data_IF_298296600169
#
_entry.id   IF_298296600169
#
_cell.length_a   1.000
_cell.length_b   1.000
_cell.length_c   1.000
_cell.angle_alpha   90.00
_cell.angle_beta   90.00
_cell.angle_gamma   90.00
#
_symmetry.space_group_name_H-M   'P 1'
#
loop_
_entity.id
_entity.type
_entity.pdbx_description
1 polymer ?
#
# COMPACT_ATOMS: atom_id res chain seq x y z
N UNK A 1 20.28 -8.46 -0.98
CA UNK A 1 19.48 -7.71 0.37
C UNK A 1 19.79 -8.76 1.75
N UNK A 2 20.76 -8.52 2.24
CA UNK A 2 20.84 -8.82 3.06
C UNK A 2 20.68 -7.93 4.95
N UNK A 3 20.32 -6.86 5.16
CA UNK A 3 19.52 -6.29 6.02
C UNK A 3 17.52 -7.06 6.38
N UNK A 4 17.14 -6.80 5.23
CA UNK A 4 16.10 -7.45 4.85
C UNK A 4 15.75 -8.65 5.55
N UNK A 5 16.46 -9.83 4.95
CA UNK A 5 16.87 -10.98 5.68
C UNK A 5 17.54 -10.99 6.97
N UNK A 6 17.40 -10.24 7.66
CA UNK A 6 18.10 -10.01 9.11
C UNK A 6 16.85 -9.64 9.69
N UNK A 7 16.33 -8.58 9.40
CA UNK A 7 15.38 -7.92 9.92
C UNK A 7 14.05 -9.10 10.29
N UNK A 8 13.85 -9.48 8.76
CA UNK A 8 12.75 -10.83 9.04
C UNK A 8 13.25 -12.04 9.27
N UNK A 9 14.24 -11.84 10.20
CA UNK A 9 14.73 -13.78 10.59
C UNK A 9 14.18 -14.30 11.47
N UNK A 10 12.90 -13.29 12.51
CA UNK A 10 12.20 -14.14 13.01
C UNK A 10 10.96 -13.90 12.72
N UNK A 11 10.27 -13.55 11.28
CA UNK A 11 9.57 -14.15 10.66
C UNK A 11 9.39 -15.04 9.30
N UNK A 12 10.83 -15.82 9.27
CA UNK A 12 11.11 -16.62 8.16
C UNK A 12 9.89 -17.56 8.37
N UNK A 13 9.43 -18.36 7.50
CA UNK A 13 8.56 -19.36 7.68
C UNK A 13 7.01 -19.27 7.83
N UNK A 14 7.15 -17.91 8.14
CA UNK A 14 5.58 -17.61 8.52
C UNK A 14 4.25 -17.73 7.22
N UNK A 15 5.01 -17.15 6.38
CA UNK A 15 4.26 -17.37 4.77
C UNK A 15 4.01 -18.94 4.43
N UNK A 16 4.78 -19.90 4.76
CA UNK A 16 4.20 -21.64 4.39
C UNK A 16 3.50 -21.66 5.61
N UNK A 17 3.62 -21.23 6.77
CA UNK A 17 2.62 -21.73 8.02
C UNK A 17 1.24 -21.10 8.00
N UNK A 18 1.14 -19.90 6.88
CA UNK A 18 -0.76 -19.67 6.70
C UNK A 18 -0.49 -20.26 5.47
N UNK A 19 0.12 -20.25 4.01
CA UNK A 19 -0.67 -20.75 3.25
C UNK A 19 -0.85 -22.48 3.75
N UNK A 20 0.15 -22.96 4.98
CA UNK A 20 -0.74 -24.39 4.76
C UNK A 20 -1.97 -23.84 5.32
N UNK A 21 -2.03 -23.58 6.85
CA UNK A 21 -3.33 -22.88 7.15
C UNK A 21 -4.61 -22.75 6.46
N UNK A 22 -3.87 -22.02 5.33
CA UNK A 22 -5.32 -21.95 4.47
C UNK A 22 -5.84 -22.99 3.37
N UNK A 23 -4.77 -23.35 3.35
CA UNK A 23 -5.31 -24.70 2.57
C UNK A 23 -5.96 -25.84 3.60
N UNK A 24 -5.98 -25.71 4.44
CA UNK A 24 -6.40 -26.80 5.60
C UNK A 24 -7.85 -26.07 5.80
N UNK A 25 -8.14 -24.81 5.60
CA UNK A 25 -9.33 -24.33 6.24
C UNK A 25 -10.07 -24.38 4.64
N UNK A 26 -9.35 -24.41 3.66
CA UNK A 26 -9.83 -24.78 2.20
C UNK A 26 -10.57 -26.12 2.04
N UNK A 27 -9.86 -26.84 2.47
CA UNK A 27 -9.85 -28.04 2.77
C UNK A 27 -11.43 -28.96 3.66
N UNK A 28 -11.27 -28.10 4.64
CA UNK A 28 -12.13 -28.03 5.87
C UNK A 28 -13.17 -27.73 5.14
N UNK A 29 -14.56 -28.44 5.03
CA UNK A 29 -15.56 -27.88 4.31
C UNK A 29 -16.51 -26.77 5.70
N UNK A 30 -15.70 -25.96 6.31
CA UNK A 30 -15.96 -25.35 7.03
C UNK A 30 -16.94 -23.93 6.72
N UNK A 31 -17.59 -23.54 8.09
CA UNK A 31 -17.92 -21.74 7.65
C UNK A 31 -16.87 -21.30 7.46
N UNK A 32 -17.48 -19.72 6.62
CA UNK A 32 -16.33 -19.21 6.77
C UNK A 32 -15.56 -18.41 7.68
N UNK A 33 -16.26 -17.87 8.67
CA UNK A 33 -16.31 -17.51 9.91
C UNK A 33 -14.95 -18.48 10.87
N UNK A 34 -15.37 -19.52 10.54
CA UNK A 34 -14.39 -20.83 11.32
C UNK A 34 -13.52 -21.03 10.52
N UNK A 35 -13.65 -20.95 9.30
CA UNK A 35 -12.10 -20.65 8.39
C UNK A 35 -11.19 -19.59 9.18
N UNK A 36 -11.63 -18.44 8.93
CA UNK A 36 -11.16 -17.11 9.23
C UNK A 36 -10.44 -17.20 10.62
N UNK A 37 -11.50 -18.08 12.00
CA UNK A 37 -11.00 -18.47 12.73
C UNK A 37 -9.46 -19.10 13.23
N UNK A 38 -9.49 -20.55 12.16
CA UNK A 38 -8.16 -21.41 12.04
C UNK A 38 -6.94 -20.58 11.89
N UNK A 39 -7.25 -19.98 10.96
CA UNK A 39 -5.80 -19.03 10.34
C UNK A 39 -5.39 -18.37 11.32
N UNK A 40 -6.82 -17.41 11.58
CA UNK A 40 -6.02 -16.07 12.62
C UNK A 40 -5.79 -17.02 14.01
N UNK A 41 -6.00 -17.98 14.68
CA UNK A 41 -5.85 -19.12 15.80
C UNK A 41 -4.17 -19.40 15.13
N UNK A 42 -3.60 -19.98 14.06
CA UNK A 42 -2.56 -20.17 13.60
C UNK A 42 -1.71 -19.28 13.75
N UNK A 43 -1.81 -17.86 13.25
CA UNK A 43 -1.08 -17.00 13.32
C UNK A 43 -0.92 -16.55 14.77
N UNK A 44 -1.76 -15.99 15.53
CA UNK A 44 -1.71 -15.73 17.06
C UNK A 44 -0.69 -16.16 18.05
N UNK A 45 -0.89 -18.56 17.64
CA UNK A 45 -0.31 -18.94 18.61
C UNK A 45 1.48 -18.59 17.87
N UNK A 46 1.86 -18.37 17.09
CA UNK A 46 3.25 -18.51 16.10
C UNK A 46 4.04 -16.87 15.95
N UNK A 47 3.25 -15.95 15.70
CA UNK A 47 3.62 -14.83 15.59
C UNK A 47 4.41 -14.14 16.86
N UNK A 48 5.65 -14.03 17.13
CA UNK A 48 5.88 -13.12 18.06
C UNK A 48 6.37 -11.65 17.63
N UNK A 49 5.87 -10.93 18.41
CA UNK A 49 5.82 -9.15 18.68
C UNK A 49 7.29 -9.04 19.35
N UNK A 50 7.65 -7.69 19.02
CA UNK A 50 8.42 -6.99 20.05
C UNK A 50 8.05 -6.37 20.92
N UNK A 51 7.97 -5.93 22.18
CA UNK A 51 7.72 -5.17 23.19
C UNK A 51 7.69 -3.80 22.73
N UNK A 52 8.01 -3.46 21.56
CA UNK A 52 8.07 -2.05 20.77
C UNK A 52 7.11 -2.10 20.28
N UNK A 53 6.88 -3.16 19.53
CA UNK A 53 5.75 -3.16 18.24
C UNK A 53 4.57 -3.17 19.11
N UNK A 54 4.25 -3.87 20.41
CA UNK A 54 3.53 -4.26 20.91
C UNK A 54 2.87 -3.11 21.62
N UNK A 55 3.69 -1.91 22.14
CA UNK A 55 2.84 -0.98 22.44
C UNK A 55 2.41 0.08 21.84
N UNK A 56 3.33 0.24 20.17
CA UNK A 56 2.57 1.01 19.25
C UNK A 56 1.41 0.36 18.77
N UNK A 57 1.25 -1.36 18.87
CA UNK A 57 -0.47 -1.78 18.44
C UNK A 57 -1.58 -1.01 19.07
N UNK A 58 -0.95 -1.57 20.79
CA UNK A 58 -1.54 -0.85 21.58
C UNK A 58 -1.96 0.54 21.59
N UNK A 59 -1.60 0.98 21.35
CA UNK A 59 -1.27 2.61 21.48
C UNK A 59 -1.80 3.33 20.23
N UNK A 60 -2.52 2.55 19.52
CA UNK A 60 -2.60 2.83 17.72
C UNK A 60 -2.03 3.99 17.06
N UNK A 61 -0.46 3.80 17.43
CA UNK A 61 0.59 4.50 16.88
C UNK A 61 0.68 4.18 15.33
N UNK A 62 1.13 5.13 14.63
CA UNK A 62 1.50 4.47 13.19
C UNK A 62 3.45 3.85 13.37
N UNK A 63 2.88 2.65 13.16
CA UNK A 63 4.23 2.00 13.02
C UNK A 63 4.96 3.02 11.80
N UNK A 64 5.05 4.02 10.54
CA UNK A 64 5.42 4.13 9.96
C UNK A 64 4.67 5.31 9.00
N UNK A 65 5.77 6.55 9.72
CA UNK A 65 5.71 8.17 8.88
C UNK A 65 5.86 8.22 7.31
N UNK A 66 5.48 8.42 6.45
CA UNK A 66 6.27 8.51 5.19
C UNK A 66 5.38 9.61 4.38
N UNK A 67 6.71 10.47 3.86
CA UNK A 67 6.36 11.84 3.42
C UNK A 67 5.06 11.85 1.59
N UNK A 68 4.61 10.59 1.90
CA UNK A 68 4.04 10.19 0.35
C UNK A 68 3.34 9.23 0.63
N UNK A 69 1.58 9.60 0.61
CA UNK A 69 0.70 8.49 0.87
C UNK A 69 1.03 7.27 -0.59
N UNK A 70 0.48 6.58 -0.54
CA UNK A 70 0.65 4.92 -0.90
C UNK A 70 -1.17 4.69 -1.37
N UNK A 71 -1.14 4.17 -2.37
CA UNK A 71 -2.34 4.21 -2.64
C UNK A 71 -2.78 2.66 -3.90
N UNK A 72 -3.27 1.71 -3.38
CA UNK A 72 -3.44 0.34 -4.25
C UNK A 72 -5.12 0.13 -4.57
N UNK A 73 -4.27 0.53 -6.40
CA UNK A 73 -5.68 0.10 -7.70
C UNK A 73 -5.94 -0.65 -8.04
N UNK A 74 -7.02 -1.42 -8.12
CA UNK A 74 -7.34 -2.80 -7.69
C UNK A 74 -7.93 -3.06 -9.32
N UNK A 75 -6.84 -3.32 -10.24
CA UNK A 75 -6.89 -3.89 -11.68
C UNK A 75 -7.35 -4.81 -12.00
N UNK A 76 -8.25 -5.80 -11.00
CA UNK A 76 -8.89 -7.01 -11.96
C UNK A 76 -10.01 -6.51 -12.41
N UNK A 77 -10.55 -7.74 -12.94
CA UNK A 77 -11.52 -7.45 -13.94
C UNK A 77 -12.88 -7.71 -13.16
N UNK A 78 -14.10 -6.51 -13.37
CA UNK A 78 -15.21 -6.40 -13.26
C UNK A 78 -15.52 -7.36 -12.35
N UNK A 79 -15.71 -8.40 -12.70
CA UNK A 79 -16.39 -9.54 -12.19
C UNK A 79 -15.53 -10.11 -10.53
N UNK A 80 -14.25 -9.81 -10.93
CA UNK A 80 -13.22 -10.33 -9.99
C UNK A 80 -12.79 -9.00 -8.74
N UNK A 81 -13.56 -7.95 -8.99
CA UNK A 81 -13.12 -6.55 -8.60
C UNK A 81 -13.92 -6.95 -6.61
N UNK A 82 -13.45 -6.79 -5.77
CA UNK A 82 -14.22 -6.91 -4.19
C UNK A 82 -15.00 -5.70 -4.44
N UNK A 83 -15.78 -5.20 -3.76
CA UNK A 83 -16.90 -4.36 -3.57
C UNK A 83 -17.29 -4.18 -1.79
N UNK A 84 -17.37 -2.39 -1.97
CA UNK A 84 -17.57 -2.56 -0.22
C UNK A 84 -18.88 -1.70 -0.43
N UNK A 85 -19.68 -2.35 0.59
CA UNK A 85 -20.86 -2.15 0.60
C UNK A 85 -21.45 -1.12 1.37
N UNK A 86 -22.45 -0.25 0.76
CA UNK A 86 -22.94 0.85 1.62
C UNK A 86 -23.06 0.43 2.91
N UNK A 87 -23.09 1.52 4.31
CA UNK A 87 -23.32 1.28 5.82
C UNK A 87 -24.85 0.69 5.82
N UNK A 88 -25.02 0.10 6.79
CA UNK A 88 -26.54 -1.01 7.17
C UNK A 88 -27.59 0.46 7.26
N UNK A 89 -27.24 1.48 7.91
CA UNK A 89 -27.95 2.21 8.06
C UNK A 89 -28.66 3.25 6.72
N UNK A 90 -27.61 3.49 5.82
CA UNK A 90 -27.94 3.73 4.09
C UNK A 90 -28.74 2.83 3.50
N UNK A 91 -28.30 1.60 3.40
CA UNK A 91 -29.18 0.00 3.20
C UNK A 91 -30.51 0.35 3.36
N UNK A 92 -30.77 0.44 4.50
CA UNK A 92 -32.16 -0.48 5.39
C UNK A 92 -33.15 1.46 4.74
N UNK A 93 -32.67 2.25 4.50
CA UNK A 93 -33.48 3.88 4.04
C UNK A 93 -33.50 3.62 2.23
N UNK A 94 -32.80 2.76 1.93
CA UNK A 94 -33.13 2.91 0.58
C UNK A 94 -34.49 1.78 -0.09
N UNK A 95 -34.84 2.61 -0.88
CA UNK A 95 -36.08 1.87 -1.51
C UNK A 95 -36.08 0.67 -1.82
N UNK A 96 -37.06 -0.77 -1.90
CA UNK A 96 -36.60 -2.44 -1.74
C UNK A 96 -36.34 -2.21 -3.12
N UNK A 97 -36.77 -1.43 -4.43
CA UNK A 97 -36.28 -2.03 -5.69
C UNK A 97 -35.05 -1.15 -5.82
N UNK A 98 -34.35 -0.60 -5.31
CA UNK A 98 -32.98 0.26 -5.54
C UNK A 98 -31.38 -0.57 -5.20
N UNK A 99 -31.18 -1.36 -6.47
CA UNK A 99 -29.93 -2.23 -6.54
C UNK A 99 -28.93 -1.48 -5.91
N UNK A 100 -28.42 -0.49 -6.20
CA UNK A 100 -27.13 0.62 -5.53
C UNK A 100 -27.23 0.52 -4.90
N UNK A 101 -26.65 -0.69 -3.82
CA UNK A 101 -26.15 -1.04 -2.15
C UNK A 101 -24.84 -1.28 -2.01
N UNK A 102 -23.76 -0.92 -3.43
CA UNK A 102 -22.48 -1.10 -3.77
C UNK A 102 -21.95 0.63 -3.58
N UNK A 103 -20.93 0.70 -2.63
CA UNK A 103 -20.05 2.15 -2.70
C UNK A 103 -19.42 2.28 -3.69
N UNK A 104 -19.08 3.03 -4.26
CA UNK A 104 -18.49 3.94 -5.19
C UNK A 104 -17.11 3.71 -5.12
N UNK A 105 -16.03 2.78 -6.13
CA UNK A 105 -15.05 2.75 -6.09
C UNK A 105 -13.68 3.96 -6.99
N UNK A 106 -12.91 3.70 -6.46
CA UNK A 106 -11.98 4.79 -7.82
C UNK A 106 -11.92 4.55 -8.60
N UNK A 107 -12.31 3.57 -9.22
CA UNK A 107 -12.53 3.09 -10.45
C UNK A 107 -14.24 3.96 -11.17
N UNK A 108 -14.61 3.47 -10.46
CA UNK A 108 -16.18 4.72 -11.03
C UNK A 108 -16.22 6.10 -10.77
N UNK A 109 -15.32 6.52 -9.56
CA UNK A 109 -15.23 7.67 -9.44
C UNK A 109 -14.58 8.31 -10.43
N UNK A 110 -13.73 7.81 -10.74
CA UNK A 110 -12.66 8.14 -12.28
C UNK A 110 -13.87 8.01 -13.31
N UNK A 111 -15.24 6.85 -13.54
CA UNK A 111 -15.34 7.00 -14.97
C UNK A 111 -16.45 8.40 -14.47
N UNK A 112 -17.04 8.35 -13.06
CA UNK A 112 -18.18 9.84 -13.02
C UNK A 112 -16.94 11.43 -13.21
N UNK A 113 -16.07 11.07 -13.30
CA UNK A 113 -15.06 12.76 -13.00
C UNK A 113 -15.78 13.73 -14.13
N UNK A 114 -15.54 15.10 -13.73
CA UNK A 114 -15.91 16.01 -14.77
C UNK A 114 -15.52 16.08 -15.61
N UNK A 115 -16.15 17.08 -16.93
CA UNK A 115 -15.49 17.00 -18.01
C UNK A 115 -14.06 17.92 -18.82
N UNK A 116 -14.03 18.62 -17.54
CA UNK A 116 -12.62 19.20 -17.27
C UNK A 116 -11.29 18.16 -17.10
N UNK A 117 -11.39 17.23 -16.25
CA UNK A 117 -10.19 16.08 -16.20
C UNK A 117 -10.65 14.80 -17.23
N UNK A 118 -11.43 14.96 -18.37
CA UNK A 118 -11.56 14.54 -19.31
C UNK A 118 -10.02 13.12 -20.03
N UNK A 119 -9.24 14.70 -19.83
CA UNK A 119 -8.00 14.18 -20.70
C UNK A 119 -7.22 13.05 -19.32
N UNK A 120 -7.28 12.56 -17.97
CA UNK A 120 -6.58 12.17 -17.42
C UNK A 120 -6.62 11.18 -17.57
N UNK A 121 -5.26 10.36 -17.15
CA UNK A 121 -5.77 8.20 -17.18
C UNK A 121 -5.67 8.43 -15.86
N UNK A 122 -6.36 7.11 -15.59
CA UNK A 122 -6.62 6.37 -13.94
C UNK A 122 -5.72 6.78 -13.05
N UNK A 123 -4.12 6.63 -13.88
CA UNK A 123 -3.04 6.76 -12.73
C UNK A 123 -2.77 7.85 -12.22
N UNK A 124 -2.76 9.12 -13.24
CA UNK A 124 -3.20 10.37 -12.84
C UNK A 124 -3.75 11.11 -11.74
N UNK A 125 -5.42 10.69 -12.29
CA UNK A 125 -6.46 10.95 -11.27
C UNK A 125 -6.05 10.55 -10.36
N UNK A 126 -5.98 9.02 -9.86
CA UNK A 126 -5.50 8.21 -8.53
C UNK A 126 -4.45 9.27 -7.59
N UNK A 127 -3.68 9.13 -8.46
CA UNK A 127 -2.44 9.78 -7.77
C UNK A 127 -2.64 11.35 -7.23
N UNK A 128 -2.86 12.40 -8.30
CA UNK A 128 -2.84 13.84 -8.27
C UNK A 128 -4.27 13.83 -7.55
N UNK A 129 -4.79 13.99 -7.78
CA UNK A 129 -6.57 13.65 -6.85
C UNK A 129 -7.06 13.42 -5.66
N UNK A 130 -7.49 14.09 -4.78
CA UNK A 130 -8.01 13.41 -3.37
C UNK A 130 -9.97 13.90 -3.75
N UNK A 131 -10.35 13.37 -3.14
CA UNK A 131 -11.91 13.20 -3.39
C UNK A 131 -12.33 13.35 -1.96
N UNK A 132 -12.96 14.37 -2.35
CA UNK A 132 -13.57 15.61 -0.96
C UNK A 132 -15.32 15.49 -0.82
N UNK A 133 -15.78 15.63 -0.68
CA UNK A 133 -16.89 15.40 -0.20
C UNK A 133 -17.55 16.85 1.10
N UNK A 134 -18.82 17.50 0.45
CA UNK A 134 -19.08 18.87 0.59
C UNK A 134 -20.29 18.17 1.65
N UNK A 135 -20.63 18.97 2.70
CA UNK A 135 -21.77 18.82 3.37
C UNK A 135 -22.70 20.23 3.08
N UNK A 136 -23.99 20.12 2.94
CA UNK A 136 -24.95 21.16 2.73
C UNK A 136 -25.30 21.16 4.22
N UNK A 137 -25.01 22.49 4.78
CA UNK A 137 -25.46 23.06 5.99
C UNK A 137 -26.53 23.82 6.17
N UNK A 138 -27.93 23.49 5.23
CA UNK A 138 -28.45 23.68 5.28
C UNK A 138 -29.69 22.92 5.30
N UNK A 139 -30.01 22.02 5.77
CA UNK A 139 -30.97 21.57 6.76
C UNK A 139 -30.59 21.75 8.27
N UNK A 140 -31.50 22.50 9.01
CA UNK A 140 -31.22 22.54 10.46
C UNK A 140 -32.09 21.26 11.39
N UNK A 141 -31.10 21.31 12.78
CA UNK A 141 -31.70 20.78 13.87
C UNK A 141 -32.23 19.02 14.13
N UNK A 142 -31.27 18.37 15.62
CA UNK A 142 -31.38 17.76 15.95
C UNK A 142 -30.26 17.12 16.25
N UNK A 143 -30.51 17.35 17.63
CA UNK A 143 -29.27 16.22 18.31
C UNK A 143 -28.52 15.20 18.39
N UNK A 144 -27.22 15.43 19.62
CA UNK A 144 -26.80 14.52 19.97
C UNK A 144 -26.71 13.29 19.94
N UNK A 145 -25.84 12.52 19.25
CA UNK A 145 -24.95 11.67 19.78
C UNK A 145 -22.72 11.46 19.24
N UNK A 146 -21.91 11.75 20.03
CA UNK A 146 -20.86 11.97 20.33
C UNK A 146 -20.06 9.98 19.56
N UNK A 147 -19.70 9.86 18.58
CA UNK A 147 -19.22 8.61 18.14
C UNK A 147 -18.15 8.99 17.71
N UNK A 148 -16.88 8.82 18.94
CA UNK A 148 -15.71 8.77 18.17
C UNK A 148 -15.34 7.49 17.54
N UNK A 149 -15.28 6.94 16.18
CA UNK A 149 -15.08 6.73 15.68
C UNK A 149 -14.39 7.00 14.51
N UNK A 150 -12.77 6.93 14.69
CA UNK A 150 -11.60 6.97 13.62
C UNK A 150 -11.74 5.77 12.14
N UNK A 151 -12.62 6.34 11.24
CA UNK A 151 -12.60 7.24 10.21
C UNK A 151 -13.13 8.37 9.55
N UNK A 152 -12.34 8.72 8.78
CA UNK A 152 -12.58 10.22 8.50
C UNK A 152 -12.79 10.54 7.55
N UNK A 153 -14.28 10.16 7.74
CA UNK A 153 -15.41 11.03 6.53
C UNK A 153 -15.52 12.48 7.04
N UNK A 154 -13.96 13.03 6.25
CA UNK A 154 -13.16 14.41 6.51
C UNK A 154 -14.44 15.23 4.90
N UNK A 155 -15.97 15.29 5.30
CA UNK A 155 -16.57 15.88 4.50
C UNK A 155 -16.82 17.41 5.13
N UNK A 156 -15.79 18.81 4.13
CA UNK A 156 -15.27 19.77 4.41
C UNK A 156 -16.11 20.42 4.11
N UNK A 157 -16.40 21.61 5.13
CA UNK A 157 -17.17 23.12 4.57
C UNK A 157 -16.71 23.31 3.06
N UNK A 158 -17.45 23.87 2.43
CA UNK A 158 -17.31 24.70 1.23
C UNK A 158 -15.82 25.42 0.78
N UNK A 159 -16.24 26.54 2.29
CA UNK A 159 -14.77 27.47 2.18
C UNK A 159 -13.74 27.15 2.47
N UNK A 160 -13.79 26.06 3.39
CA UNK A 160 -12.52 25.05 3.76
C UNK A 160 -11.97 24.78 2.68
N UNK A 161 -12.76 24.23 1.54
CA UNK A 161 -12.12 23.03 0.56
C UNK A 161 -11.60 24.93 -0.26
N UNK A 162 -12.44 26.12 -0.69
CA UNK A 162 -12.00 27.10 -1.10
C UNK A 162 -10.27 27.66 -0.61
N UNK A 163 -10.31 27.86 0.12
CA UNK A 163 -9.26 28.40 1.02
C UNK A 163 -8.00 27.56 0.94
N UNK A 164 -8.25 26.17 0.78
CA UNK A 164 -6.90 25.05 0.36
C UNK A 164 -6.72 25.44 -0.76
N UNK A 165 -5.11 26.18 -0.85
CA UNK A 165 -4.42 26.43 -2.20
C UNK A 165 -4.52 25.37 -3.07
N UNK A 166 -5.22 25.34 -3.96
CA UNK A 166 -4.59 24.62 -5.21
C UNK A 166 -6.06 24.11 -6.31
N UNK A 167 -5.93 23.74 -7.48
CA UNK A 167 -7.16 23.68 -8.33
C UNK A 167 -8.17 22.22 -8.22
N UNK A 168 -9.47 23.05 -7.74
CA UNK A 168 -10.32 22.36 -7.15
C UNK A 168 -11.34 22.25 -8.79
N UNK A 169 -11.69 20.76 -8.94
CA UNK A 169 -13.19 20.56 -9.34
C UNK A 169 -14.40 19.93 -9.43
N UNK A 170 -15.59 20.72 -9.59
CA UNK A 170 -16.96 19.81 -8.77
C UNK A 170 -17.42 19.13 -9.38
N UNK A 171 -18.24 18.09 -9.22
CA UNK A 171 -19.23 17.40 -9.54
C UNK A 171 -20.30 17.17 -8.81
N UNK A 172 -21.86 17.99 -8.74
CA UNK A 172 -22.62 17.84 -7.40
C UNK A 172 -22.00 18.12 -5.84
N UNK A 173 -21.99 16.90 -5.05
CA UNK A 173 -21.48 17.38 -3.50
C UNK A 173 -20.13 16.83 -3.49
N UNK A 174 -19.43 16.24 -4.77
CA UNK A 174 -18.20 15.50 -4.80
C UNK A 174 -17.11 16.91 -5.49
N UNK A 175 -16.07 16.85 -4.38
CA UNK A 175 -14.94 17.98 -4.55
C UNK A 175 -14.02 17.21 -5.16
N UNK A 176 -13.27 17.57 -6.31
CA UNK A 176 -11.90 16.86 -6.64
C UNK A 176 -10.46 17.93 -6.52
N UNK A 177 -10.07 17.64 -5.27
CA UNK A 177 -8.66 18.04 -4.38
C UNK A 177 -7.56 17.64 -5.49
N UNK A 178 -6.50 19.03 -6.05
CA UNK A 178 -5.65 18.52 -6.51
C UNK A 178 -4.32 18.68 -5.19
N UNK A 179 -3.73 17.68 -5.33
CA UNK A 179 -2.93 17.59 -4.03
C UNK A 179 -1.43 18.22 -4.90
N UNK A 180 -0.39 18.90 -3.68
CA UNK A 180 0.76 19.22 -3.93
C UNK A 180 1.97 18.28 -4.26
N UNK A 181 1.54 17.17 -3.49
CA UNK A 181 2.49 15.92 -3.93
C UNK A 181 1.88 14.61 -4.15
N UNK A 182 2.19 14.15 -5.21
CA UNK A 182 1.68 12.95 -5.99
C UNK A 182 1.91 11.58 -5.12
N UNK A 183 0.89 10.95 -5.09
CA UNK A 183 0.38 9.83 -4.43
C UNK A 183 1.16 8.35 -4.74
N UNK A 184 1.85 7.47 -4.32
CA UNK A 184 2.59 6.59 -4.86
C UNK A 184 1.77 5.20 -5.22
N UNK A 185 1.32 5.05 -6.06
CA UNK A 185 0.27 4.04 -7.15
C UNK A 185 0.53 2.14 -6.69
N UNK A 186 0.13 2.09 -6.37
CA UNK A 186 0.61 0.22 -6.69
C UNK A 186 -0.79 -0.28 -7.10
N UNK A 187 -0.54 -1.43 -8.20
CA UNK A 187 -1.66 -2.46 -8.44
C UNK A 187 -1.29 -3.56 -8.97
N UNK A 188 -1.97 -4.33 -9.16
CA UNK A 188 -1.92 -6.09 -9.32
C UNK A 188 -0.97 -6.05 -9.86
N UNK A 189 -0.19 -5.93 -11.28
CA UNK A 189 1.13 -5.91 -12.05
C UNK A 189 0.79 -7.49 -12.30
N UNK A 190 0.22 -7.54 -13.45
CA UNK A 190 -0.06 -9.46 -13.69
C UNK A 190 1.33 -9.43 -14.79
N UNK A 191 1.42 -10.56 -14.61
CA UNK A 191 3.01 -11.01 -15.31
C UNK A 191 2.29 -11.71 -16.63
N UNK A 192 3.23 -11.15 -17.59
CA UNK A 192 3.07 -11.30 -19.00
C UNK A 192 2.97 -12.47 -19.41
N UNK A 193 3.76 -13.82 -18.63
CA UNK A 193 3.73 -15.17 -18.95
C UNK A 193 2.29 -15.65 -18.56
N UNK A 194 2.32 -15.39 -17.40
CA UNK A 194 0.80 -16.15 -16.65
C UNK A 194 -0.45 -15.65 -17.48
N UNK A 195 -0.67 -14.20 -17.64
CA UNK A 195 -1.40 -13.95 -17.99
C UNK A 195 -1.56 -12.13 -18.84
N UNK A 196 -0.82 -12.90 -20.27
CA UNK A 196 -1.10 -11.55 -21.19
C UNK A 196 -1.72 -10.78 -21.15
N UNK A 197 -3.58 -11.11 -21.51
CA UNK A 197 -4.53 -10.22 -22.04
C UNK A 197 -4.78 -9.35 -20.62
N UNK A 198 -4.74 -9.89 -19.41
CA UNK A 198 -4.61 -9.13 -18.27
C UNK A 198 -3.80 -8.34 -18.22
N UNK A 199 -2.38 -8.20 -18.68
CA UNK A 199 -1.20 -7.46 -18.51
C UNK A 199 -1.66 -6.05 -19.26
N UNK A 200 -1.97 -6.32 -20.57
CA UNK A 200 -2.31 -5.45 -21.31
C UNK A 200 -3.46 -4.39 -21.02
N UNK A 201 -4.56 -5.03 -20.85
CA UNK A 201 -6.01 -4.54 -19.93
C UNK A 201 -5.15 -3.74 -19.07
N UNK A 202 -4.27 -3.83 -17.88
CA UNK A 202 -4.03 -3.47 -16.76
C UNK A 202 -3.17 -1.99 -17.36
N UNK A 203 -2.66 -2.14 -18.28
CA UNK A 203 -1.65 -1.03 -18.80
C UNK A 203 -2.45 -0.12 -19.43
N UNK A 204 -3.72 -0.53 -20.22
CA UNK A 204 -5.02 0.43 -20.77
C UNK A 204 -5.36 1.41 -19.88
N UNK A 205 -5.56 0.76 -19.15
CA UNK A 205 -6.44 0.83 -18.13
C UNK A 205 -5.95 2.07 -17.07
N UNK A 206 -4.71 1.97 -16.82
CA UNK A 206 -4.08 3.03 -16.10
C UNK A 206 -2.85 4.18 -16.75
N UNK A 207 -2.97 4.02 -17.69
CA UNK A 207 -2.51 4.75 -18.89
C UNK A 207 -2.55 5.74 -20.19
N UNK A 208 -3.91 5.10 -19.80
CA UNK A 208 -4.63 5.43 -21.23
C UNK A 208 -5.77 6.60 -20.71
N UNK A 209 -6.58 7.57 -21.18
CA UNK A 209 -7.35 8.46 -20.84
C UNK A 209 -8.99 7.32 -21.45
N UNK A 210 -10.04 7.04 -20.70
CA UNK A 210 -11.06 6.68 -20.64
C UNK A 210 -12.38 6.91 -19.55
N UNK A 211 -13.35 6.68 -20.20
CA UNK A 211 -14.54 7.13 -19.75
C UNK A 211 -15.61 5.04 -19.10
N UNK A 212 -15.29 4.76 -19.78
CA UNK A 212 -16.04 3.54 -19.73
C UNK A 212 -14.43 1.99 -20.52
N UNK A 213 -14.73 1.17 -18.78
CA UNK A 213 -14.18 -0.42 -18.90
C UNK A 213 -14.54 -1.06 -20.38
N UNK A 214 -15.48 -1.20 -21.02
CA UNK A 214 -15.54 -1.63 -21.79
C UNK A 214 -15.43 -1.16 -23.30
N UNK A 215 -14.72 -0.08 -23.04
CA UNK A 215 -14.42 0.82 -24.63
C UNK A 215 -12.73 0.93 -24.41
N UNK A 216 -12.17 -0.43 -23.57
CA UNK A 216 -10.61 0.22 -23.30
C UNK A 216 -10.23 -0.36 -24.81
N UNK A 217 -11.11 -1.44 -24.94
CA UNK A 217 -10.27 -2.62 -26.33
C UNK A 217 -11.02 -1.63 -27.68
N UNK A 218 -11.90 -0.93 -27.90
CA UNK A 218 -11.93 0.18 -29.15
C UNK A 218 -12.46 -1.20 -30.11
N UNK A 219 -12.49 -1.00 -31.48
CA UNK A 219 -12.62 -1.46 -32.15
C UNK A 219 -11.66 -3.07 -32.51
N UNK A 220 -10.49 -3.26 -31.45
CA UNK A 220 -9.43 -4.31 -31.81
C UNK A 220 -10.30 -5.43 -31.63
N UNK A 221 -9.71 -6.26 -31.78
CA UNK A 221 -9.92 -7.92 -31.59
C UNK A 221 -9.34 -8.27 -29.63
N UNK A 222 -8.35 -7.32 -29.75
CA UNK A 222 -7.59 -8.31 -28.14
C UNK A 222 -7.03 -7.25 -28.02
N UNK A 223 -6.71 -6.87 -26.62
CA UNK A 223 -6.23 -5.77 -25.54
C UNK A 223 -4.56 -5.34 -25.97
N UNK A 224 -4.39 -6.46 -26.31
CA UNK A 224 -2.44 -6.40 -26.63
C UNK A 224 -2.48 -5.17 -28.10
N UNK A 225 -3.45 -5.53 -29.40
CA UNK A 225 -3.23 -4.92 -30.52
C UNK A 225 -4.26 -3.49 -29.99
N UNK A 226 -4.90 -3.41 -29.51
CA UNK A 226 -5.08 -1.56 -28.71
C UNK A 226 -3.11 -1.02 -27.92
N UNK A 227 -2.83 -1.76 -27.29
CA UNK A 227 -1.63 -1.49 -26.04
C UNK A 227 -0.33 -1.21 -27.92
N UNK A 228 -0.84 -2.04 -28.40
CA UNK A 228 0.95 -1.66 -29.93
C UNK A 228 0.36 -0.40 -30.60
N UNK A 229 -1.01 0.19 -30.58
CA UNK A 229 -1.35 1.28 -31.41
C UNK A 229 -0.98 2.37 -30.81
N UNK A 230 -0.92 2.31 -28.82
CA UNK A 230 -0.94 3.38 -28.23
C UNK A 230 0.35 3.44 -27.24
N UNK A 231 1.14 2.14 -27.73
CA UNK A 231 2.47 2.16 -26.72
C UNK A 231 3.89 3.07 -26.16
N UNK A 232 3.70 4.17 -27.65
CA UNK A 232 4.64 5.26 -27.02
C UNK A 232 3.81 5.97 -25.98
N UNK A 233 2.90 6.14 -25.83
CA UNK A 233 2.11 7.13 -25.14
C UNK A 233 1.94 6.55 -23.44
N UNK A 234 1.89 5.20 -23.95
CA UNK A 234 1.80 4.25 -22.55
C UNK A 234 2.96 4.45 -21.75
N UNK A 235 4.10 4.12 -22.54
CA UNK A 235 5.39 3.95 -22.08
C UNK A 235 5.59 5.15 -21.60
N UNK A 236 5.43 6.23 -22.50
CA UNK A 236 6.19 7.59 -21.78
C UNK A 236 5.23 7.72 -20.24
N UNK A 237 3.95 7.84 -19.95
CA UNK A 237 2.96 7.52 -19.04
C UNK A 237 3.93 7.01 -17.88
N UNK A 238 3.68 5.53 -18.09
CA UNK A 238 4.50 4.74 -17.16
C UNK A 238 5.72 4.87 -16.62
N UNK A 239 6.51 5.54 -17.38
CA UNK A 239 7.79 6.29 -17.11
C UNK A 239 7.39 7.34 -15.67
N UNK A 240 6.87 8.01 -15.66
CA UNK A 240 6.17 8.92 -14.93
C UNK A 240 5.90 8.50 -13.58
N UNK A 241 5.84 6.76 -13.18
CA UNK A 241 5.18 6.51 -12.00
C UNK A 241 6.40 5.47 -11.90
N UNK A 242 6.63 4.75 -12.71
CA UNK A 242 7.91 3.61 -12.52
C UNK A 242 9.36 4.51 -12.88
N UNK A 243 9.77 4.52 -11.38
CA UNK A 243 11.41 4.73 -11.88
C UNK A 243 12.36 3.51 -12.35
N UNK A 244 11.86 2.49 -12.03
CA UNK A 244 13.08 1.62 -12.30
C UNK A 244 12.24 0.49 -13.49
N UNK A 245 12.80 -0.02 -14.36
CA UNK A 245 12.13 -0.75 -15.00
C UNK A 245 11.64 -1.85 -14.75
N UNK A 246 10.27 -2.55 -15.28
CA UNK A 246 10.10 -4.07 -14.73
C UNK A 246 10.89 -5.12 -14.82
N UNK A 247 11.40 -5.44 -16.23
CA UNK A 247 12.37 -6.33 -16.31
C UNK A 247 13.52 -5.91 -15.12
N UNK A 248 14.12 -5.17 -15.24
CA UNK A 248 15.41 -5.47 -13.97
C UNK A 248 15.09 -5.66 -12.65
N UNK A 249 13.39 -5.31 -12.18
CA UNK A 249 12.76 -6.04 -11.06
C UNK A 249 12.90 -7.05 -11.03
N UNK A 250 12.33 -7.72 -12.33
CA UNK A 250 12.22 -9.38 -12.64
C UNK A 250 13.64 -9.74 -12.48
N UNK A 251 14.29 -9.42 -13.50
CA UNK A 251 16.14 -9.99 -13.36
C UNK A 251 16.51 -10.16 -12.03
N UNK A 252 16.27 -9.14 -11.28
CA UNK A 252 16.85 -9.09 -9.38
C UNK A 252 15.85 -10.42 -8.73
N UNK A 253 15.03 -10.72 -9.17
CA UNK A 253 14.46 -11.56 -8.45
C UNK A 253 14.56 -13.22 -8.75
N UNK A 254 14.66 -13.09 -10.15
CA UNK A 254 14.82 -14.28 -10.94
C UNK A 254 16.34 -14.61 -10.28
N UNK A 255 17.57 -13.59 -10.18
CA UNK A 255 19.11 -13.87 -9.67
C UNK A 255 18.80 -14.27 -8.01
N UNK A 256 18.04 -13.68 -7.36
CA UNK A 256 17.69 -14.40 -6.00
C UNK A 256 16.95 -15.43 -5.97
N UNK A 257 15.82 -16.12 -6.75
CA UNK A 257 15.49 -17.47 -6.51
C UNK A 257 16.48 -18.31 -6.83
N UNK A 258 17.45 -18.27 -7.80
CA UNK A 258 18.40 -19.54 -8.38
C UNK A 258 19.76 -19.25 -7.58
N UNK A 259 20.14 -18.32 -6.60
CA UNK A 259 21.15 -18.53 -5.59
C UNK A 259 22.18 -18.09 -6.08
N UNK A 260 22.29 -17.25 -7.55
CA UNK A 260 23.39 -16.67 -8.12
C UNK A 260 23.93 -15.43 -7.53
N UNK A 261 25.17 -15.80 -5.92
CA UNK A 261 26.04 -14.91 -5.80
C UNK A 261 26.72 -14.16 -6.52
N UNK A 262 27.37 -14.82 -7.75
CA UNK A 262 28.30 -14.64 -8.80
C UNK A 262 28.45 -13.27 -9.17
N UNK A 263 29.66 -12.69 -8.53
CA UNK A 263 30.34 -11.31 -8.09
C UNK A 263 30.39 -10.56 -9.97
N UNK A 264 29.80 -11.46 -10.75
CA UNK A 264 29.84 -10.78 -12.09
C UNK A 264 28.36 -9.91 -12.67
N UNK A 265 27.28 -9.96 -11.79
CA UNK A 265 26.07 -9.71 -12.11
C UNK A 265 25.73 -7.96 -11.50
N UNK A 266 26.84 -7.75 -12.41
CA UNK A 266 26.81 -5.87 -12.11
C UNK A 266 25.67 -4.86 -12.73
N UNK A 267 24.58 -5.83 -13.24
CA UNK A 267 23.41 -5.02 -13.43
C UNK A 267 22.17 -4.79 -12.59
N UNK A 268 21.36 -5.33 -12.72
CA UNK A 268 20.02 -5.15 -11.95
C UNK A 268 20.19 -4.75 -10.38
N UNK A 269 21.18 -5.44 -9.55
CA UNK A 269 20.81 -5.07 -7.85
C UNK A 269 21.63 -3.55 -7.99
N UNK A 270 22.54 -3.38 -8.71
CA UNK A 270 23.55 -1.80 -8.89
C UNK A 270 22.39 -0.62 -9.18
N UNK A 271 21.61 -0.95 -10.17
CA UNK A 271 20.63 -0.42 -10.62
C UNK A 271 19.17 0.28 -9.25
N UNK A 272 18.96 -1.10 -8.77
CA UNK A 272 17.67 -1.04 -7.54
C UNK A 272 18.05 -0.59 -6.49
N UNK A 273 19.54 -0.76 -5.94
CA UNK A 273 20.29 -0.15 -5.13
C UNK A 273 21.37 0.58 -4.94
N UNK A 274 21.54 1.13 -5.47
CA UNK A 274 22.95 2.36 -5.45
C UNK A 274 23.89 2.39 -4.46
N UNK A 275 24.56 1.92 -4.16
CA UNK A 275 26.00 1.82 -2.71
C UNK A 275 25.18 1.10 -1.95
N UNK A 276 24.88 0.18 -2.07
CA UNK A 276 24.41 -1.14 -0.91
C UNK A 276 25.54 -2.42 -0.99
N UNK A 277 26.62 -1.75 -1.34
CA UNK A 277 27.63 -2.62 -1.72
C UNK A 277 27.90 -2.84 0.39
N UNK A 278 28.45 -4.02 0.73
CA UNK A 278 28.94 -4.69 1.81
C UNK A 278 30.48 -4.01 2.08
N UNK A 279 30.16 -3.68 3.31
CA UNK A 279 31.68 -2.52 3.68
C UNK A 279 32.63 -3.86 3.76
N UNK A 280 32.50 -5.79 3.42
CA UNK A 280 33.52 -6.35 3.46
C UNK A 280 34.33 -6.48 2.32
N UNK A 281 34.00 -5.48 1.33
CA UNK A 281 34.74 -5.32 -0.06
C UNK A 281 35.84 -4.25 0.22
N UNK A 282 35.05 -3.34 1.56
CA UNK A 282 36.16 -2.09 1.29
C UNK A 282 37.49 -2.58 2.37
N UNK A 283 36.97 -3.45 3.37
CA UNK A 283 38.12 -4.37 4.31
C UNK A 283 39.23 -4.75 3.59
N UNK A 284 38.80 -5.65 2.37
CA UNK A 284 40.00 -6.27 1.82
C UNK A 284 40.89 -4.87 0.62
N UNK A 285 40.59 -3.93 0.67
CA UNK A 285 41.55 -3.19 0.08
C UNK A 285 42.47 -2.43 1.68
N UNK A 286 42.06 -2.58 2.71
CA UNK A 286 42.62 -2.20 3.80
C UNK A 286 43.04 -3.19 4.12
N UNK A 287 44.19 -4.11 3.91
CA UNK A 287 45.25 -4.34 4.08
C UNK A 287 45.99 -3.80 4.74
N UNK A 288 46.45 -2.71 5.72
CA UNK A 288 47.03 -2.74 6.91
C UNK A 288 46.75 -2.10 7.90
N UNK A 289 47.23 -2.86 9.23
CA UNK A 289 47.07 -2.73 10.58
C UNK A 289 45.75 -3.09 11.21
N UNK A 290 45.58 -3.33 11.83
CA UNK A 290 44.77 -4.20 13.01
C UNK A 290 45.18 -4.02 14.21
N UNK A 291 44.71 -2.66 14.47
CA UNK A 291 44.96 -2.41 16.25
C UNK A 291 44.03 -3.41 16.72
N UNK A 292 44.75 -4.31 17.90
CA UNK A 292 44.27 -5.58 19.04
C UNK A 292 42.72 -5.03 19.17
N UNK A 293 41.71 -5.81 18.65
CA UNK A 293 40.23 -5.40 19.21
C UNK A 293 40.04 -5.63 20.52
N UNK A 294 40.21 -4.78 21.41
CA UNK A 294 39.84 -4.91 23.01
C UNK A 294 38.63 -4.93 23.04
N UNK A 295 38.30 -6.54 23.12
CA UNK A 295 37.12 -7.55 23.58
C UNK A 295 36.63 -6.95 24.93
N UNK A 296 35.55 -5.85 24.48
CA UNK A 296 34.50 -5.36 25.80
C UNK A 296 33.71 -6.10 26.22
N UNK A 297 34.51 -7.19 26.98
CA UNK A 297 33.57 -8.01 28.22
C UNK A 297 33.07 -7.68 29.01
N UNK A 298 31.91 -7.45 29.47
CA UNK A 298 31.60 -6.41 30.88
C UNK A 298 31.67 -7.22 32.10
N UNK A 299 32.74 -7.00 32.14
CA UNK A 299 33.31 -8.02 33.52
C UNK A 299 33.33 -6.86 34.52
N UNK A 300 31.87 -6.32 34.61
CA UNK A 300 31.90 -5.36 35.88
C UNK A 300 30.22 -5.86 36.65
N UNK A 301 30.17 -6.33 37.72
CA UNK A 301 28.97 -6.68 38.17
C UNK A 301 28.12 -5.15 38.92
N UNK A 302 28.45 -4.20 37.80
CA UNK A 302 28.11 -2.57 38.04
C UNK A 302 27.34 -2.12 37.31
N UNK A 303 26.30 -3.16 36.49
CA UNK A 303 25.05 -2.38 35.90
C UNK A 303 23.87 -2.39 35.98
N UNK A 304 23.62 -2.90 37.59
CA UNK A 304 22.50 -2.88 38.09
C UNK A 304 21.74 -1.14 38.89
N UNK A 305 22.24 0.28 37.86
CA UNK A 305 21.98 1.03 38.40
C UNK A 305 21.82 2.49 36.98
N UNK A 306 21.58 1.69 36.22
CA UNK A 306 21.59 2.75 35.10
C UNK A 306 19.68 2.77 34.68
N UNK A 307 18.99 3.79 35.48
CA UNK A 307 17.33 3.64 35.01
C UNK A 307 17.76 5.01 33.86
N UNK A 308 17.40 4.26 32.36
CA UNK A 308 16.50 4.87 31.28
C UNK A 308 15.53 6.03 31.55
N UNK A 309 14.76 5.45 33.02
CA UNK A 309 13.66 6.50 33.02
C UNK A 309 13.77 8.13 33.41
N UNK A 310 14.94 8.36 33.94
CA UNK A 310 15.35 9.99 34.01
C UNK A 310 15.43 10.90 32.62
N UNK A 311 16.04 9.91 31.20
CA UNK A 311 16.17 10.38 30.25
C UNK A 311 15.03 10.64 29.59
N UNK A 312 13.93 9.79 29.88
CA UNK A 312 12.81 9.84 28.97
C UNK A 312 11.52 11.18 30.41
N UNK A 313 11.90 11.51 31.61
CA UNK A 313 11.50 12.30 32.12
C UNK A 313 10.32 11.80 32.85
N UNK A 314 10.54 10.54 33.00
CA UNK A 314 9.85 9.51 34.09
C UNK A 314 9.94 9.52 35.45
N UNK A 315 9.07 9.94 36.43
CA UNK A 315 10.22 9.99 37.68
C UNK A 315 9.46 8.78 38.61
N UNK A 316 10.24 7.62 38.85
CA UNK A 316 10.16 6.31 39.38
C UNK A 316 9.43 6.54 41.27
N UNK A 317 8.19 7.02 41.58
CA UNK A 317 8.00 6.90 42.72
C UNK A 317 8.14 5.63 43.21
N UNK A 318 9.39 5.16 44.23
CA UNK A 318 9.65 4.49 45.20
C UNK A 318 8.47 3.94 46.36
N UNK A 319 7.95 2.83 46.06
CA UNK A 319 6.63 2.62 47.29
C UNK A 319 7.23 2.71 48.59
N UNK A 320 6.36 3.40 49.41
CA UNK A 320 6.76 3.93 50.89
C UNK A 320 6.65 2.34 51.59
N UNK A 321 7.60 2.19 52.64
CA UNK A 321 7.88 1.43 53.76
C UNK A 321 6.96 1.43 54.44
#
# INVERSE_FOLDING_TARGET
MYIVSYISKSQRGMSNLLSQAAEEARSGNCELRSSVRHIGNKFLNNVEISAQEAVYYILQLPFRQSSRAVLFINTNPPDKRYVILKPYSVIQNMNDNDNNVQTEDLIQKYMHRPKALDNLCLADFASWFEICYVRDESISQGDDVNSDNDEQDNAYSFEELIATKGKTYQHGCIVYRRRKYQKVIRYVNFSIHQNPEDHYRELLMLFRPWRDEQHLKGNNNTYAECYLQNIHAIRSKEKQYTKVSKDVIDIAFSDIENGNHDSNCLNASSILAPNTAHLDDINLSEQNDSLPYQSLEPTCRKQSQYDLGQDIGVKCQLPRS
#
